data_IF_692626099167
#
_entry.id   IF_692626099167
#
_cell.length_a   1.000
_cell.length_b   1.000
_cell.length_c   1.000
_cell.angle_alpha   90.00
_cell.angle_beta   90.00
_cell.angle_gamma   90.00
#
_symmetry.space_group_name_H-M   'P 1'
#
loop_
_entity.id
_entity.type
_entity.pdbx_description
1 polymer ?
#
# COMPACT_ATOMS: atom_id res chain seq x y z
N UNK A 1 -12.36 19.68 -1.41
CA UNK A 1 -10.99 19.66 -2.01
C UNK A 1 -10.52 18.34 -2.30
N UNK A 2 -9.42 17.93 -3.56
CA UNK A 2 -9.11 16.28 -3.35
C UNK A 2 -8.69 16.02 -2.62
N UNK A 3 -8.44 15.22 -2.47
CA UNK A 3 -7.18 14.79 -1.36
C UNK A 3 -6.67 12.83 -1.75
N UNK A 4 -5.47 12.65 -2.71
CA UNK A 4 -5.50 11.49 -2.91
C UNK A 4 -4.41 10.90 -2.03
N UNK A 5 -4.28 9.49 -1.70
CA UNK A 5 -3.40 8.15 -1.00
C UNK A 5 -2.52 8.17 -2.39
N UNK A 6 -1.38 8.42 -2.45
CA UNK A 6 0.06 7.87 -3.20
C UNK A 6 1.19 7.14 -2.04
N UNK A 7 1.10 6.00 -2.67
CA UNK A 7 2.25 4.66 -1.88
C UNK A 7 2.88 3.99 -2.82
N UNK A 8 3.76 3.64 -2.55
CA UNK A 8 4.97 3.35 -3.49
C UNK A 8 6.24 2.56 -2.50
N UNK A 9 7.47 1.30 -3.14
CA UNK A 9 8.42 1.22 -2.58
C UNK A 9 7.67 -0.23 -1.34
N UNK A 10 6.96 -0.74 -1.60
CA UNK A 10 6.57 -1.79 -0.27
C UNK A 10 7.41 -2.55 -0.49
N UNK A 11 7.70 -3.14 -1.41
CA UNK A 11 9.13 -4.26 -1.30
C UNK A 11 8.56 -5.54 -0.74
N UNK A 12 7.53 -5.93 -1.12
CA UNK A 12 7.02 -6.90 -0.41
C UNK A 12 6.48 -6.84 1.29
N UNK A 13 6.98 -5.90 2.05
CA UNK A 13 6.51 -5.60 3.50
C UNK A 13 4.96 -5.53 3.69
N UNK A 14 4.50 -6.58 3.83
CA UNK A 14 3.35 -6.58 4.24
C UNK A 14 2.85 -5.81 5.85
N UNK A 15 3.47 -6.73 6.86
CA UNK A 15 2.86 -5.59 7.57
C UNK A 15 3.05 -3.88 7.63
N UNK A 16 4.03 -3.59 6.77
CA UNK A 16 4.15 -1.45 6.49
C UNK A 16 2.59 -1.65 5.74
N UNK A 17 2.40 -2.00 4.79
CA UNK A 17 1.16 -2.12 3.39
C UNK A 17 0.01 -2.17 4.73
N UNK A 18 -0.36 -3.20 5.49
CA UNK A 18 -1.42 -3.18 6.02
C UNK A 18 -1.40 -1.97 7.13
N UNK A 19 -0.91 -1.69 8.05
CA UNK A 19 -0.66 0.00 8.60
C UNK A 19 -0.83 1.12 7.96
N UNK A 20 -0.61 1.12 6.29
CA UNK A 20 -0.50 2.38 5.58
C UNK A 20 -2.38 2.09 4.74
N UNK A 21 -2.65 1.39 4.94
CA UNK A 21 -4.02 0.64 4.09
C UNK A 21 -4.80 1.23 5.25
N UNK A 22 -4.85 0.38 6.47
CA UNK A 22 -5.68 1.28 7.33
C UNK A 22 -5.23 2.47 7.81
N UNK A 23 -4.49 3.50 7.76
CA UNK A 23 -4.69 4.72 7.99
C UNK A 23 -5.27 5.94 6.87
N UNK A 24 -5.03 4.95 5.72
CA UNK A 24 -5.45 5.91 4.65
C UNK A 24 -7.16 5.65 4.58
N UNK A 25 -7.63 4.11 5.30
CA UNK A 25 -8.91 4.11 5.36
C UNK A 25 -9.97 4.72 6.62
N UNK A 26 -8.86 5.20 7.45
CA UNK A 26 -9.19 5.66 8.95
C UNK A 26 -9.03 7.14 8.50
N UNK A 27 -8.74 7.71 7.38
CA UNK A 27 -8.46 9.24 7.28
C UNK A 27 -9.92 9.33 6.02
N UNK A 28 -10.59 8.12 5.53
CA UNK A 28 -11.69 8.04 4.61
C UNK A 28 -11.17 8.77 3.70
N UNK A 29 -9.96 8.51 3.05
CA UNK A 29 -9.55 8.72 1.66
C UNK A 29 -9.76 7.60 0.68
N UNK A 30 -10.72 8.02 -0.78
CA UNK A 30 -10.86 6.67 -1.42
C UNK A 30 -10.08 6.74 -2.97
N UNK A 31 -9.20 7.93 -2.91
CA UNK A 31 -8.58 7.67 -4.48
C UNK A 31 -7.10 7.17 -3.46
N UNK A 32 -6.33 5.97 -4.22
CA UNK A 32 -5.21 5.20 -3.73
C UNK A 32 -4.49 5.45 -5.41
N UNK A 33 -3.05 5.49 -5.07
CA UNK A 33 -2.31 5.50 -6.55
C UNK A 33 -0.77 4.31 -5.76
N UNK A 34 -0.52 3.21 -6.49
CA UNK A 34 0.72 2.76 -5.97
C UNK A 34 1.57 2.72 -7.20
N UNK A 35 2.67 3.63 -7.09
CA UNK A 35 3.33 4.01 -8.40
C UNK A 35 4.57 2.69 -8.58
N UNK A 36 4.27 1.25 -7.84
CA UNK A 36 4.96 0.41 -8.37
C UNK A 36 5.98 -0.22 -6.92
N UNK A 37 7.08 -1.16 -7.55
CA UNK A 37 8.01 -1.70 -6.44
C UNK A 37 7.52 -2.53 -5.33
N UNK A 38 6.41 -3.19 -5.36
CA UNK A 38 5.55 -4.17 -4.69
C UNK A 38 6.32 -5.30 -4.38
N UNK A 39 6.76 -5.77 -5.21
CA UNK A 39 7.36 -7.14 -4.74
C UNK A 39 9.59 -6.80 -4.46
N UNK A 40 10.09 -7.89 -4.73
CA UNK A 40 11.49 -8.01 -4.16
C UNK A 40 11.79 -7.38 -2.80
N UNK A 41 12.50 -8.00 -1.94
CA UNK A 41 13.08 -7.50 -0.82
C UNK A 41 12.58 -8.33 0.63
N UNK A 42 11.06 -8.31 1.03
CA UNK A 42 10.34 -8.77 1.72
C UNK A 42 9.91 -10.28 1.52
N UNK A 43 9.24 -11.35 2.50
CA UNK A 43 8.50 -12.63 1.98
C UNK A 43 7.87 -12.46 1.48
N UNK A 44 6.83 -11.48 1.54
CA UNK A 44 4.88 -11.34 1.17
C UNK A 44 4.80 -11.18 -0.20
N UNK A 45 5.62 -11.52 -1.07
CA UNK A 45 5.52 -10.84 -2.49
C UNK A 45 3.72 -10.95 -2.86
N UNK A 46 3.33 -12.59 -2.85
CA UNK A 46 1.99 -12.96 -3.09
C UNK A 46 0.91 -11.96 -2.40
N UNK A 47 0.92 -11.65 -0.69
CA UNK A 47 0.18 -11.24 0.23
C UNK A 47 0.12 -9.78 -0.39
N UNK A 48 1.37 -9.33 -0.91
CA UNK A 48 1.15 -7.65 -0.74
C UNK A 48 0.76 -7.54 -2.43
N UNK A 49 0.45 -8.49 -3.65
CA UNK A 49 -0.57 -8.36 -4.93
C UNK A 49 -1.76 -8.43 -4.20
N UNK A 50 -2.05 -9.29 -3.30
CA UNK A 50 -3.53 -9.40 -3.29
C UNK A 50 -3.88 -8.00 -2.71
N UNK A 51 -3.74 -7.60 -2.32
CA UNK A 51 -3.99 -5.93 -1.30
C UNK A 51 -4.07 -5.11 -2.54
N UNK A 52 -3.44 -5.01 -3.42
CA UNK A 52 -3.36 -3.72 -4.51
C UNK A 52 -4.50 -4.13 -5.02
#
# INVERSE_FOLDING_TARGET
MIQLAIISDIHANLIALDAVLTDIKNKGLTQIYCLGDLVDFAPWGNEVIDRI
#
